data_IF_970205737722
#
_entry.id   IF_970205737722
#
_cell.length_a   1.000
_cell.length_b   1.000
_cell.length_c   1.000
_cell.angle_alpha   90.00
_cell.angle_beta   90.00
_cell.angle_gamma   90.00
#
_symmetry.space_group_name_H-M   'P 1'
#
loop_
_entity.id
_entity.type
_entity.pdbx_description
1 polymer ?
#
# COMPACT_ATOMS: atom_id res chain seq x y z
N UNK A 1 -0.18 0.76 19.09
CA UNK A 1 -0.10 -0.41 18.36
C UNK A 1 -1.24 -1.31 18.52
N UNK A 2 -1.47 -1.86 18.26
CA UNK A 2 -3.17 -3.09 18.00
C UNK A 2 -2.11 -4.23 17.72
N UNK A 3 -2.81 -5.02 18.49
CA UNK A 3 -2.41 -6.75 18.04
C UNK A 3 -3.84 -7.57 18.45
N UNK A 4 -4.02 -8.41 17.03
CA UNK A 4 -5.61 -9.10 16.65
C UNK A 4 -4.92 -10.50 16.95
N UNK A 5 -5.57 -10.82 17.86
CA UNK A 5 -5.82 -12.61 18.44
C UNK A 5 -7.43 -13.27 18.20
N UNK A 6 -7.12 -14.57 18.61
CA UNK A 6 -8.22 -15.47 18.46
C UNK A 6 -8.85 -15.99 19.51
N UNK A 7 -9.94 -15.19 19.70
CA UNK A 7 -10.53 -16.21 21.04
C UNK A 7 -10.52 -17.63 20.73
N UNK A 8 -11.74 -17.93 21.90
CA UNK A 8 -11.88 -19.49 22.17
C UNK A 8 -12.53 -20.44 21.10
N UNK A 9 -13.31 -19.19 20.49
CA UNK A 9 -14.26 -19.62 19.42
C UNK A 9 -14.01 -19.59 17.86
N UNK A 10 -12.30 -19.06 17.81
CA UNK A 10 -11.84 -18.53 16.93
C UNK A 10 -12.18 -17.10 15.98
N UNK A 11 -13.16 -16.51 17.22
CA UNK A 11 -13.14 -14.68 16.78
C UNK A 11 -12.09 -14.10 17.01
N UNK A 12 -11.93 -13.31 15.79
CA UNK A 12 -10.96 -12.55 16.06
C UNK A 12 -10.88 -11.15 17.19
N UNK A 13 -10.08 -10.56 17.78
CA UNK A 13 -10.26 -9.75 18.58
C UNK A 13 -8.91 -8.72 18.65
N UNK A 14 -9.65 -7.28 18.64
CA UNK A 14 -8.36 -6.30 18.74
C UNK A 14 -8.00 -5.68 19.75
N UNK A 15 -6.93 -6.04 20.53
CA UNK A 15 -6.51 -5.03 22.24
C UNK A 15 -5.89 -3.99 21.32
N UNK A 16 -6.05 -2.30 21.81
CA UNK A 16 -5.51 -1.40 21.59
C UNK A 16 -5.08 -0.59 23.50
N UNK A 17 -4.29 -0.38 23.88
CA UNK A 17 -3.70 -0.10 24.87
C UNK A 17 -4.75 -1.32 26.24
N UNK A 18 -5.60 -0.89 26.61
CA UNK A 18 -6.28 -1.60 27.67
C UNK A 18 -7.89 -2.26 27.27
N UNK A 19 -8.13 -1.70 26.08
CA UNK A 19 -9.38 -1.79 25.67
C UNK A 19 -8.99 -3.58 24.54
N UNK A 20 -10.16 -4.41 24.71
CA UNK A 20 -10.46 -5.20 23.57
C UNK A 20 -11.60 -4.88 23.05
N UNK A 21 -11.37 -5.56 21.81
CA UNK A 21 -13.29 -5.67 20.93
C UNK A 21 -13.07 -6.73 19.98
N UNK A 22 -14.06 -7.34 19.90
CA UNK A 22 -14.31 -8.16 19.21
C UNK A 22 -14.31 -7.30 17.15
N UNK A 23 -13.69 -8.44 16.65
CA UNK A 23 -13.86 -8.06 15.22
C UNK A 23 -14.26 -8.68 14.10
N UNK A 24 -15.39 -9.21 15.21
CA UNK A 24 -16.47 -9.98 13.99
C UNK A 24 -16.78 -9.73 13.16
N UNK A 25 -17.75 -8.80 12.96
CA UNK A 25 -18.72 -7.52 12.34
C UNK A 25 -17.64 -6.60 11.10
N UNK A 26 -16.39 -6.90 11.46
CA UNK A 26 -15.47 -5.80 10.59
C UNK A 26 -14.70 -7.09 9.46
N UNK A 27 -14.48 -7.99 9.86
CA UNK A 27 -14.02 -8.90 9.18
C UNK A 27 -14.51 -9.50 7.77
N UNK A 28 -13.92 -9.57 6.43
CA UNK A 28 -15.16 -9.52 5.42
C UNK A 28 -15.44 -10.73 5.35
N UNK A 29 -14.66 -11.46 5.54
CA UNK A 29 -14.82 -12.68 4.99
C UNK A 29 -14.42 -13.96 6.02
N UNK A 30 -14.81 -15.17 5.46
CA UNK A 30 -14.09 -16.39 6.60
C UNK A 30 -12.66 -16.66 6.29
N UNK A 31 -11.52 -16.97 6.64
CA UNK A 31 -10.83 -17.55 6.77
C UNK A 31 -10.21 -18.84 7.03
N UNK A 32 -9.30 -19.72 7.28
CA UNK A 32 -8.92 -20.80 7.21
C UNK A 32 -8.58 -20.64 8.94
N UNK A 33 -8.99 -21.36 10.21
CA UNK A 33 -8.37 -21.44 11.23
C UNK A 33 -6.98 -20.89 11.67
N UNK A 34 -6.13 -21.68 10.64
CA UNK A 34 -4.75 -21.70 10.85
C UNK A 34 -3.78 -20.02 9.69
N UNK A 35 -4.76 -19.67 9.18
CA UNK A 35 -4.73 -17.98 8.75
C UNK A 35 -5.15 -17.01 10.04
N UNK A 36 -4.58 -15.98 10.22
CA UNK A 36 -4.86 -14.47 10.89
C UNK A 36 -4.85 -13.19 10.55
N UNK A 37 -5.63 -12.56 11.13
CA UNK A 37 -6.37 -10.95 10.19
C UNK A 37 -5.33 -10.36 10.77
N UNK A 38 -4.49 -9.76 10.17
CA UNK A 38 -3.14 -8.32 10.78
C UNK A 38 -3.68 -6.87 9.69
N UNK A 39 -3.52 -6.26 10.63
CA UNK A 39 -3.59 -4.62 9.73
C UNK A 39 -2.69 -4.28 9.35
N UNK A 40 -2.70 -3.90 7.73
CA UNK A 40 -1.58 -3.50 7.07
C UNK A 40 -0.34 -2.92 7.81
N UNK A 41 -0.98 -2.06 8.63
CA UNK A 41 0.51 -0.60 9.49
C UNK A 41 0.69 -1.66 10.00
N UNK A 42 0.48 -2.94 10.71
CA UNK A 42 1.46 -3.91 11.57
C UNK A 42 2.46 -4.63 10.90
N UNK A 43 2.39 -4.81 9.78
CA UNK A 43 3.17 -5.95 9.23
C UNK A 43 4.08 -5.11 7.90
N UNK A 44 3.78 -4.05 7.95
CA UNK A 44 4.89 -3.05 6.71
C UNK A 44 5.10 -1.45 7.13
N UNK A 45 6.00 -0.93 6.43
CA UNK A 45 6.41 0.23 6.47
C UNK A 45 5.44 1.71 5.97
N UNK A 46 4.34 1.39 5.59
CA UNK A 46 3.58 2.23 5.43
C UNK A 46 2.92 3.72 5.88
N UNK A 47 2.98 3.59 7.11
CA UNK A 47 2.95 4.56 8.03
C UNK A 47 4.59 5.09 8.31
N UNK A 48 5.38 4.76 7.94
CA UNK A 48 6.86 5.75 8.43
C UNK A 48 6.71 6.53 7.05
N UNK A 49 7.84 7.33 7.43
CA UNK A 49 8.38 8.85 7.18
C UNK A 49 8.75 8.74 5.58
N UNK A 50 8.76 8.86 4.55
CA UNK A 50 9.35 8.75 3.43
C UNK A 50 10.74 9.43 3.17
N UNK A 51 11.61 8.77 2.48
CA UNK A 51 13.10 9.92 1.97
C UNK A 51 12.64 10.48 1.23
N UNK A 52 12.71 12.15 0.95
CA UNK A 52 12.45 12.60 -0.31
C UNK A 52 14.07 13.25 -0.89
N UNK A 53 13.70 13.57 -2.09
CA UNK A 53 14.82 14.09 -2.70
C UNK A 53 14.06 15.08 -3.96
N UNK A 54 15.04 16.26 -4.19
CA UNK A 54 14.44 17.37 -5.25
C UNK A 54 15.55 16.99 -6.33
N UNK A 55 13.90 17.06 -7.40
CA UNK A 55 14.13 15.43 -8.80
C UNK A 55 15.36 16.42 -9.64
N UNK A 56 15.50 18.16 -8.99
CA UNK A 56 16.73 18.48 -9.77
C UNK A 56 17.85 18.67 -9.36
N UNK A 57 18.01 17.52 -8.10
CA UNK A 57 19.18 17.73 -7.91
C UNK A 57 19.58 16.15 -7.49
N UNK A 58 18.84 15.36 -8.12
CA UNK A 58 19.10 13.81 -8.22
C UNK A 58 20.33 13.51 -9.48
N UNK A 59 20.49 12.78 -9.07
CA UNK A 59 21.22 12.04 -10.51
C UNK A 59 20.15 11.72 -11.97
N UNK A 60 20.91 12.60 -12.76
CA UNK A 60 19.60 12.10 -13.89
C UNK A 60 19.35 11.46 -14.73
N UNK A 61 20.80 9.93 -14.34
CA UNK A 61 19.90 8.94 -14.53
C UNK A 61 19.09 7.80 -14.04
N UNK A 62 18.50 8.44 -12.86
CA UNK A 62 18.10 7.79 -11.80
C UNK A 62 16.50 7.47 -12.64
N UNK A 63 15.86 6.23 -12.41
CA UNK A 63 14.50 6.02 -12.58
C UNK A 63 13.52 6.86 -12.16
N UNK A 64 13.20 7.84 -12.90
CA UNK A 64 11.68 8.83 -12.43
C UNK A 64 10.57 8.44 -12.88
N UNK A 65 9.80 7.96 -11.48
CA UNK A 65 8.39 7.56 -12.40
C UNK A 65 7.38 7.97 -11.55
N UNK A 66 6.72 8.13 -12.55
CA UNK A 66 5.15 9.09 -12.36
C UNK A 66 4.39 8.05 -13.10
N UNK A 67 2.86 8.99 -12.57
CA UNK A 67 1.48 7.92 -12.38
C UNK A 67 1.14 7.70 -14.05
N UNK A 68 1.33 8.29 -14.91
CA UNK A 68 1.28 8.47 -16.56
C UNK A 68 2.06 6.75 -16.98
N UNK A 69 2.59 6.60 -16.24
CA UNK A 69 3.77 5.50 -16.64
C UNK A 69 3.26 4.23 -16.33
N UNK A 70 2.37 4.22 -15.74
CA UNK A 70 1.56 2.98 -15.18
C UNK A 70 -0.09 3.01 -15.81
N UNK A 71 -0.11 2.09 -16.17
CA UNK A 71 -1.44 1.66 -17.12
C UNK A 71 -2.37 1.11 -15.71
N UNK A 72 -3.40 1.76 -16.24
CA UNK A 72 -4.40 0.59 -14.63
C UNK A 72 -4.53 -0.66 -14.62
N UNK A 73 -4.39 -1.09 -13.56
CA UNK A 73 -3.97 -2.34 -12.86
C UNK A 73 -2.59 -2.23 -12.53
N UNK A 74 -1.77 -1.50 -12.97
CA UNK A 74 -0.36 -1.51 -12.52
C UNK A 74 0.63 -2.21 -13.31
N UNK A 75 0.28 -2.53 -14.68
CA UNK A 75 1.51 -2.37 -15.61
C UNK A 75 2.37 -1.21 -15.78
N UNK A 76 3.95 -1.61 -15.79
CA UNK A 76 4.44 -0.37 -16.44
C UNK A 76 4.91 -0.37 -18.24
N UNK A 77 4.54 0.92 -18.47
CA UNK A 77 4.56 1.25 -19.80
C UNK A 77 5.88 1.81 -20.10
N UNK A 78 6.27 2.49 -19.70
CA UNK A 78 7.34 3.30 -19.52
C UNK A 78 8.19 3.09 -18.67
N UNK A 79 9.62 3.39 -19.08
CA UNK A 79 10.83 3.31 -17.85
C UNK A 79 11.59 5.12 -17.89
N UNK A 80 11.40 5.98 -17.71
CA UNK A 80 12.20 6.97 -18.21
C UNK A 80 13.40 7.32 -16.92
N UNK A 81 14.14 8.07 -16.94
CA UNK A 81 15.15 9.09 -16.21
C UNK A 81 14.49 10.20 -15.97
N UNK A 82 15.15 10.70 -14.72
CA UNK A 82 14.80 11.76 -14.20
C UNK A 82 15.24 12.63 -15.35
N UNK A 83 16.63 12.21 -16.02
CA UNK A 83 16.38 13.64 -17.02
C UNK A 83 16.13 13.73 -18.13
N UNK A 84 15.72 12.34 -18.95
CA UNK A 84 14.61 12.57 -19.84
C UNK A 84 13.36 13.04 -19.53
N UNK A 85 12.71 12.73 -18.68
CA UNK A 85 11.51 12.97 -18.06
C UNK A 85 11.46 14.87 -18.05
N UNK A 86 12.82 15.09 -17.44
CA UNK A 86 13.21 16.84 -17.30
C UNK A 86 12.27 16.43 -15.67
N UNK A 87 12.46 16.12 -14.63
CA UNK A 87 11.56 16.09 -13.34
C UNK A 87 11.89 17.01 -12.96
N UNK A 88 11.13 17.78 -12.08
CA UNK A 88 11.31 18.99 -11.27
C UNK A 88 10.25 18.64 -9.48
N UNK A 89 10.82 19.29 -8.44
CA UNK A 89 10.25 19.62 -7.48
C UNK A 89 10.56 18.37 -6.68
N UNK A 90 9.80 18.32 -5.69
CA UNK A 90 10.40 17.07 -4.11
C UNK A 90 9.60 15.71 -5.29
N UNK A 91 10.17 14.49 -4.68
CA UNK A 91 9.99 12.90 -4.81
C UNK A 91 10.05 12.56 -4.01
N UNK A 92 9.70 11.06 -4.15
CA UNK A 92 9.76 10.01 -2.86
C UNK A 92 10.90 8.88 -3.29
N UNK A 93 11.47 8.61 -2.74
CA UNK A 93 12.32 7.64 -3.00
C UNK A 93 11.78 6.47 -2.61
N UNK A 94 12.55 5.22 -3.70
CA UNK A 94 11.80 3.62 -3.65
C UNK A 94 13.24 3.18 -3.68
N UNK A 95 13.09 1.46 -3.27
CA UNK A 95 14.34 0.64 -3.24
C UNK A 95 13.45 -0.32 -4.58
N UNK A 96 13.88 -1.03 -5.24
CA UNK A 96 13.68 -2.43 -5.70
C UNK A 96 13.59 -3.50 -4.94
N UNK A 97 12.04 -3.79 -5.05
CA UNK A 97 10.72 -4.73 -4.42
C UNK A 97 10.13 -3.96 -3.29
N UNK A 98 9.56 -2.71 -2.97
CA UNK A 98 9.34 -2.01 -2.40
C UNK A 98 7.75 -2.04 -2.89
N UNK A 99 6.62 -1.97 -2.28
CA UNK A 99 5.46 -2.48 -2.93
C UNK A 99 4.94 -0.47 -3.26
N UNK A 100 4.79 -0.21 -4.56
CA UNK A 100 4.47 1.21 -5.21
C UNK A 100 3.01 1.21 -5.14
N UNK A 101 2.50 2.07 -4.36
CA UNK A 101 0.88 2.38 -3.75
C UNK A 101 0.58 3.67 -4.35
N UNK A 102 -0.44 3.67 -5.71
CA UNK A 102 -0.81 5.06 -5.57
C UNK A 102 -2.25 5.25 -5.23
N UNK A 103 -1.79 6.38 -4.21
CA UNK A 103 -2.66 6.72 -3.22
C UNK A 103 -4.01 7.77 -3.87
N UNK A 104 -3.63 8.64 -5.30
CA UNK A 104 -4.37 9.29 -5.94
C UNK A 104 -5.50 8.30 -6.69
N UNK A 105 -6.24 8.62 -7.16
CA UNK A 105 -7.65 7.72 -7.56
C UNK A 105 -7.21 6.07 -7.77
N UNK A 106 -7.58 5.83 -6.31
CA UNK A 106 -7.33 4.11 -6.23
C UNK A 106 -7.78 3.31 -6.56
N UNK A 107 -8.99 3.62 -7.19
CA UNK A 107 -10.16 2.90 -8.75
C UNK A 107 -8.98 2.46 -9.51
N UNK A 108 -8.11 3.11 -10.19
CA UNK A 108 -7.56 2.85 -11.14
C UNK A 108 -6.22 1.99 -11.20
N UNK A 109 -6.02 1.32 -9.80
CA UNK A 109 -5.42 0.00 -9.11
C UNK A 109 -4.15 -0.18 -9.36
N UNK A 110 -3.13 1.25 -9.92
CA UNK A 110 -1.99 1.46 -10.12
C UNK A 110 -0.97 0.92 -8.95
N UNK A 111 -0.99 0.09 -8.39
CA UNK A 111 0.09 -0.63 -7.40
C UNK A 111 0.95 -2.01 -8.32
N UNK A 112 2.15 -2.34 -8.20
CA UNK A 112 3.44 -2.76 -8.24
C UNK A 112 4.31 -3.06 -7.49
N UNK A 113 4.99 -3.81 -7.83
CA UNK A 113 6.46 -4.44 -6.65
C UNK A 113 7.12 -3.45 -7.89
N UNK A 114 8.30 -2.27 -7.08
CA UNK A 114 9.16 -1.89 -8.25
C UNK A 114 10.48 -3.15 -8.32
N UNK A 115 10.21 -2.80 -9.70
CA UNK A 115 11.40 -3.83 -10.15
C UNK A 115 13.19 -2.66 -10.50
N UNK A 116 13.40 -1.99 -9.63
CA UNK A 116 14.32 -0.83 -9.66
C UNK A 116 14.03 -0.15 -9.01
N UNK A 117 15.44 0.63 -8.26
CA UNK A 117 15.09 1.74 -7.30
C UNK A 117 15.13 2.85 -8.09
N UNK A 118 14.95 4.00 -7.78
CA UNK A 118 13.85 5.03 -8.26
C UNK A 118 13.62 6.06 -7.17
N UNK A 119 12.99 7.13 -8.38
CA UNK A 119 12.12 8.50 -7.55
C UNK A 119 11.02 8.27 -8.20
N UNK A 120 9.78 8.55 -7.11
CA UNK A 120 8.72 8.96 -7.89
C UNK A 120 7.82 9.99 -7.53
N UNK A 121 6.60 10.45 -8.16
CA UNK A 121 5.39 11.88 -7.61
C UNK A 121 5.53 11.42 -6.28
N UNK A 122 5.13 12.11 -5.43
CA UNK A 122 4.16 11.96 -3.49
C UNK A 122 3.01 11.55 -4.14
N UNK A 123 2.34 10.74 -5.25
CA UNK A 123 0.98 11.01 -4.73
C UNK A 123 1.42 8.83 -4.85
N UNK A 124 2.64 8.43 -4.89
CA UNK A 124 2.86 7.11 -4.93
C UNK A 124 3.54 6.81 -3.59
N UNK A 125 2.81 6.12 -2.78
CA UNK A 125 3.58 5.93 -1.87
C UNK A 125 4.35 4.04 -1.49
N UNK A 126 5.52 4.36 -1.65
CA UNK A 126 6.59 3.22 -2.01
C UNK A 126 6.59 2.71 0.05
N UNK A 127 6.22 1.13 -0.22
CA UNK A 127 6.24 0.71 1.52
C UNK A 127 6.88 -0.60 1.75
N UNK A 128 7.07 -1.18 2.23
CA UNK A 128 8.08 -2.62 2.35
C UNK A 128 6.80 -3.32 3.07
N UNK A 129 6.60 -5.09 2.59
CA UNK A 129 6.40 -5.63 3.55
C UNK A 129 7.47 -6.67 4.90
N UNK A 130 7.04 -6.54 5.70
CA UNK A 130 8.29 -7.13 6.84
C UNK A 130 8.31 -8.41 7.13
N UNK A 131 8.71 -9.08 7.33
CA UNK A 131 9.40 -10.74 7.35
C UNK A 131 9.29 -12.04 6.18
N UNK A 132 8.81 -12.93 6.13
CA UNK A 132 8.36 -13.33 4.74
C UNK A 132 7.24 -13.09 3.92
N UNK A 133 6.35 -12.49 3.71
CA UNK A 133 5.43 -12.13 3.39
C UNK A 133 5.77 -11.79 2.02
N UNK A 134 4.99 -12.61 0.85
CA UNK A 134 5.36 -11.73 -0.53
C UNK A 134 4.83 -10.80 -1.29
N UNK A 135 5.73 -9.79 -1.19
CA UNK A 135 5.15 -8.63 -1.73
C UNK A 135 3.59 -8.53 -2.95
N UNK A 136 4.20 -9.55 -3.84
CA UNK A 136 3.09 -9.80 -4.66
C UNK A 136 2.14 -10.14 -4.07
N UNK A 137 2.16 -10.85 -2.82
CA UNK A 137 0.59 -11.82 -2.08
C UNK A 137 -0.35 -10.31 -1.76
N UNK A 138 0.47 -9.16 -1.67
CA UNK A 138 0.10 -7.93 -1.01
C UNK A 138 -0.60 -7.22 -2.28
N UNK A 139 0.41 -6.89 -3.20
CA UNK A 139 -0.15 -6.35 -4.20
C UNK A 139 -1.83 -6.88 -4.77
N UNK A 140 -1.75 -8.61 -4.96
CA UNK A 140 -2.48 -9.23 -5.20
C UNK A 140 -4.32 -8.83 -4.32
N UNK A 141 -3.75 -8.56 -3.52
CA UNK A 141 -4.74 -8.51 -2.19
C UNK A 141 -5.38 -6.76 -2.26
N UNK A 142 -4.54 -5.92 -2.46
CA UNK A 142 -4.68 -4.60 -2.35
C UNK A 142 -5.49 -4.28 -3.97
N UNK A 143 -5.40 -5.33 -4.74
CA UNK A 143 -6.07 -5.18 -6.18
C UNK A 143 -7.52 -6.08 -6.13
N UNK A 144 -7.79 -6.78 -5.54
CA UNK A 144 -8.77 -7.63 -4.67
C UNK A 144 -10.40 -6.87 -4.76
N UNK A 145 -11.55 -6.81 -5.11
CA UNK A 145 -12.49 -6.46 -5.20
C UNK A 145 -13.05 -6.44 -4.18
N UNK A 146 -12.55 -6.63 -2.97
CA UNK A 146 -13.18 -6.38 -1.23
C UNK A 146 -12.45 -5.06 -1.38
N UNK A 147 -11.00 -5.02 -1.37
CA UNK A 147 -10.43 -3.91 -0.91
C UNK A 147 -10.58 -2.58 -1.71
N UNK A 148 -10.51 -2.87 -3.19
CA UNK A 148 -11.64 -1.78 -4.55
C UNK A 148 -12.72 -1.02 -3.79
N UNK A 149 -13.60 -2.02 -3.45
CA UNK A 149 -15.00 -1.62 -3.11
C UNK A 149 -14.88 -0.55 -1.71
N UNK A 150 -13.82 -1.46 -0.67
CA UNK A 150 -14.02 -0.65 0.71
C UNK A 150 -13.42 0.45 0.17
N UNK A 151 -12.42 0.59 -0.36
CA UNK A 151 -11.65 2.02 -0.43
C UNK A 151 -12.65 2.95 -1.53
N UNK A 152 -12.91 2.47 -2.56
CA UNK A 152 -14.27 3.51 -3.68
C UNK A 152 -15.42 3.96 -2.34
N UNK A 153 -16.03 3.27 -1.32
CA UNK A 153 -17.17 3.24 -0.49
C UNK A 153 -17.00 4.45 0.43
N UNK A 154 -15.37 4.65 0.79
CA UNK A 154 -14.46 5.75 1.60
C UNK A 154 -14.52 6.87 1.10
N UNK A 155 -14.08 7.02 -0.62
CA UNK A 155 -13.97 7.97 -1.17
C UNK A 155 -14.94 8.22 -2.72
N UNK A 156 -16.16 7.68 -2.27
CA UNK A 156 -17.42 7.96 -2.95
C UNK A 156 -17.13 9.59 -3.01
N UNK A 157 -18.31 10.08 -4.28
CA UNK A 157 -18.67 10.78 -4.78
C UNK A 157 -17.24 12.36 -4.69
N UNK A 158 -16.21 12.05 -4.59
CA UNK A 158 -14.64 12.59 -4.74
C UNK A 158 -14.37 12.35 -6.29
N UNK A 159 -14.42 13.52 -7.21
CA UNK A 159 -13.77 13.40 -7.91
C UNK A 159 -12.50 12.79 -8.33
N UNK A 160 -11.50 13.60 -7.44
CA UNK A 160 -9.93 12.94 -7.96
C UNK A 160 -9.58 12.47 -5.90
N UNK A 161 -10.03 11.57 -5.94
CA UNK A 161 -9.80 10.88 -4.40
C UNK A 161 -8.36 10.93 -3.98
N UNK A 162 -8.12 11.00 -3.11
CA UNK A 162 -7.08 10.13 -2.14
C UNK A 162 -7.12 9.69 -1.21
N UNK A 163 -6.80 8.52 -0.94
CA UNK A 163 -6.88 7.29 0.00
C UNK A 163 -5.82 7.99 1.11
N UNK A 164 -6.05 7.98 2.30
CA UNK A 164 -5.82 8.42 3.40
C UNK A 164 -4.31 7.84 4.20
N UNK A 165 -3.89 7.36 4.62
CA UNK A 165 -2.60 6.97 5.41
C UNK A 165 -3.10 6.22 6.93
N UNK A 166 -4.22 6.91 7.38
CA UNK A 166 -4.97 6.13 8.42
C UNK A 166 -6.02 4.87 7.94
N UNK A 167 -6.57 5.09 6.49
CA UNK A 167 -7.16 4.31 6.00
C UNK A 167 -6.60 2.99 5.64
N UNK A 168 -5.53 3.03 5.09
CA UNK A 168 -4.53 2.01 4.26
C UNK A 168 -3.96 1.12 5.97
N UNK A 169 -3.25 1.76 6.50
CA UNK A 169 -2.43 1.23 7.74
C UNK A 169 -3.91 0.34 8.14
N UNK A 170 -5.30 0.76 8.62
CA UNK A 170 -6.21 0.31 9.37
C UNK A 170 -6.51 -1.08 8.62
N UNK A 171 -6.35 -1.53 7.43
CA UNK A 171 -6.90 -2.20 6.16
C UNK A 171 -6.60 -3.80 6.93
N UNK A 172 -7.32 -4.72 6.97
CA UNK A 172 -7.12 -5.93 7.50
C UNK A 172 -6.52 -6.97 6.12
N UNK A 173 -6.13 -7.44 6.84
CA UNK A 173 -4.91 -8.15 5.53
C UNK A 173 -4.94 -9.57 6.26
N UNK A 174 -5.36 -11.05 5.14
CA UNK A 174 -5.83 -12.40 5.72
C UNK A 174 -4.21 -12.82 4.96
N UNK A 175 -3.24 -13.35 6.64
CA UNK A 175 -1.76 -13.94 6.03
C UNK A 175 -1.99 -15.53 6.77
N UNK A 176 -1.88 -16.09 5.78
CA UNK A 176 -0.91 -17.64 5.89
C UNK A 176 0.10 -18.09 6.83
N UNK A 177 -0.27 -18.99 7.47
CA UNK A 177 0.75 -20.12 7.94
C UNK A 177 2.21 -19.38 7.18
#
# INVERSE_FOLDING_TARGET
PSVIFKGADNTPYEKIGDEVRSLADEVPFDIPDSWEWVRLGNISSYAETKQKVNATSADPSIWGLDLEDIEKGGRLLEHKTVGERKAVGDKTVFAKGDILYSKLRPYLLKILVAPDDGICTPEIVPFRVYGVIDPNYIVNYLKSPYVDNLINSITYGVKMPRVGTETMTSLLVPVPP
#
